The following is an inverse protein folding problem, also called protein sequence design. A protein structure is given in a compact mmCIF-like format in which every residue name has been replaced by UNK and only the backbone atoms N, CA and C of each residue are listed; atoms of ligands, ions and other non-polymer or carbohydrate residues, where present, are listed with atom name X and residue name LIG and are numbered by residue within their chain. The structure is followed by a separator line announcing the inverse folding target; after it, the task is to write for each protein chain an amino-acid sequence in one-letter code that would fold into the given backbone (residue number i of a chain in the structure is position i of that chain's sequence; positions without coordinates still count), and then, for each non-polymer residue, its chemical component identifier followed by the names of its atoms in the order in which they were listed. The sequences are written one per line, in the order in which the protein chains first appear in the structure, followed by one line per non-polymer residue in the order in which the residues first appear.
data_IF_694301306834
#
_entry.id   IF_694301306834
#
_cell.length_a   1.000
_cell.length_b   1.000
_cell.length_c   1.000
_cell.angle_alpha   90.00
_cell.angle_beta   90.00
_cell.angle_gamma   90.00
#
_symmetry.space_group_name_H-M   'P 1'
#
loop_
_entity.id
_entity.type
_entity.pdbx_description
1 polymer ?
#
# COMPACT_ATOMS: atom_id res chain seq x y z
N UNK A 1 -4.67 5.94 1.83
CA UNK A 1 -5.17 5.06 2.45
C UNK A 1 -4.61 4.37 3.38
N UNK A 2 -5.05 3.75 4.03
CA UNK A 2 -4.18 2.58 4.81
C UNK A 2 -4.43 1.20 4.25
N UNK A 3 -3.60 0.18 4.47
CA UNK A 3 -3.13 -1.43 4.08
C UNK A 3 -2.32 -2.20 5.11
N UNK A 4 -2.73 -2.40 5.82
CA UNK A 4 -2.07 -3.23 6.90
C UNK A 4 -1.84 -4.78 7.01
N UNK A 5 -0.74 -5.03 7.08
CA UNK A 5 -0.91 -6.33 8.15
C UNK A 5 -1.77 -7.17 9.26
N UNK A 6 -1.39 -6.02 9.86
CA UNK A 6 -1.82 -6.30 11.46
C UNK A 6 -3.43 -6.47 11.29
N UNK A 7 -4.05 -6.51 12.71
CA UNK A 7 -5.35 -7.49 12.74
C UNK A 7 -6.18 -6.57 13.00
N UNK A 8 -7.31 -6.04 12.40
CA UNK A 8 -8.55 -4.89 12.52
C UNK A 8 -8.17 -4.47 13.75
N UNK A 9 -8.27 -4.57 14.91
CA UNK A 9 -8.26 -3.93 16.12
C UNK A 9 -6.94 -3.15 16.68
N UNK A 10 -5.48 -3.81 15.73
CA UNK A 10 -3.74 -3.28 16.16
C UNK A 10 -4.37 -2.05 15.02
N UNK A 11 -5.00 -1.87 13.88
CA UNK A 11 -5.14 -1.08 12.60
C UNK A 11 -6.29 0.18 13.13
N UNK A 12 -6.87 -0.43 13.78
CA UNK A 12 -8.20 0.24 14.57
C UNK A 12 -7.39 1.15 15.38
N UNK A 13 -6.37 0.68 16.78
CA UNK A 13 -6.10 1.82 17.21
C UNK A 13 -4.81 2.42 16.69
N UNK A 14 -3.94 2.11 15.95
CA UNK A 14 -2.99 2.84 14.80
C UNK A 14 -3.88 4.08 14.59
N UNK A 15 -4.95 3.60 13.66
CA UNK A 15 -5.27 4.44 12.86
C UNK A 15 -6.13 5.78 13.84
N UNK A 16 -6.29 5.19 15.33
CA UNK A 16 -6.95 6.11 16.40
C UNK A 16 -5.94 7.16 16.51
N UNK A 17 -4.74 6.84 16.76
CA UNK A 17 -3.74 7.97 17.55
C UNK A 17 -3.36 8.51 16.27
N UNK A 18 -3.19 7.94 14.63
CA UNK A 18 -2.60 8.84 13.61
C UNK A 18 -3.68 9.74 13.17
N UNK A 19 -5.14 9.62 13.35
CA UNK A 19 -5.95 10.64 12.91
C UNK A 19 -6.81 10.32 14.39
N UNK A 20 -6.94 11.11 15.30
CA UNK A 20 -7.77 10.82 16.50
C UNK A 20 -9.16 11.95 16.14
N UNK A 21 -9.33 12.86 15.38
CA UNK A 21 -10.25 13.55 14.85
C UNK A 21 -11.56 12.49 14.26
N UNK A 22 -12.21 12.42 14.39
CA UNK A 22 -13.48 12.04 13.30
C UNK A 22 -13.07 12.23 11.77
N UNK A 23 -13.51 13.67 11.07
CA UNK A 23 -12.87 14.94 10.05
C UNK A 23 -11.58 13.82 9.54
N UNK A 24 -10.63 13.89 10.33
CA UNK A 24 -9.37 13.20 9.68
C UNK A 24 -9.39 11.79 9.15
N UNK A 25 -9.84 10.88 9.85
CA UNK A 25 -10.58 9.87 9.80
C UNK A 25 -11.34 9.76 8.36
N UNK A 26 -11.98 10.82 8.57
CA UNK A 26 -13.23 10.63 6.86
C UNK A 26 -12.41 10.66 6.02
N UNK A 27 -10.58 11.26 5.81
CA UNK A 27 -9.88 12.15 4.52
C UNK A 27 -9.44 9.86 4.06
N UNK A 28 -9.38 9.18 5.06
CA UNK A 28 -9.04 8.02 4.62
C UNK A 28 -10.13 7.42 3.69
N UNK A 29 -9.99 7.71 2.44
CA UNK A 29 -10.47 6.47 1.13
C UNK A 29 -10.93 5.33 2.03
N UNK A 30 -10.18 4.33 2.32
CA UNK A 30 -10.26 3.23 3.15
C UNK A 30 -9.30 2.97 4.09
N UNK A 31 -9.62 1.75 5.20
CA UNK A 31 -8.70 1.26 6.11
C UNK A 31 -8.63 -0.28 5.75
N UNK A 32 -7.73 -0.47 5.42
CA UNK A 32 -7.84 -2.47 5.04
C UNK A 32 -6.65 -3.42 6.29
N UNK A 33 -6.99 -3.95 6.81
CA UNK A 33 -6.36 -4.99 7.57
C UNK A 33 -6.22 -6.10 7.21
N UNK A 34 -5.61 -7.01 7.57
CA UNK A 34 -5.15 -8.21 7.61
C UNK A 34 -5.63 -9.25 6.69
N UNK A 35 -7.40 -9.13 6.68
CA UNK A 35 -8.10 -10.12 6.23
C UNK A 35 -8.52 -9.62 4.40
N UNK A 36 -7.30 -8.33 4.26
CA UNK A 36 -7.71 -8.08 2.56
C UNK A 36 -5.84 -8.75 2.64
N UNK A 37 -5.15 -9.59 3.10
CA UNK A 37 -3.74 -10.27 2.69
C UNK A 37 -3.82 -11.47 2.74
N UNK A 38 -4.62 -12.09 4.07
CA UNK A 38 -4.36 -13.53 3.98
C UNK A 38 -6.01 -14.25 3.70
N UNK A 39 -5.69 -15.64 4.25
CA UNK A 39 -7.14 -16.28 4.22
C UNK A 39 -7.63 -16.25 5.64
N UNK A 40 -8.30 -16.91 5.75
CA UNK A 40 -9.14 -16.85 7.46
C UNK A 40 -7.90 -17.89 8.25
N UNK A 41 -7.43 -18.77 7.67
CA UNK A 41 -6.88 -20.20 8.50
C UNK A 41 -5.25 -18.90 8.65
N UNK A 42 -5.15 -18.09 8.28
CA UNK A 42 -3.61 -17.17 8.37
C UNK A 42 -4.02 -16.35 9.51
N UNK A 43 -5.27 -15.67 10.00
CA UNK A 43 -5.43 -14.19 10.41
C UNK A 43 -4.89 -14.52 11.89
N UNK A 44 -4.74 -15.63 12.51
CA UNK A 44 -4.24 -15.35 13.99
C UNK A 44 -2.59 -16.12 13.82
N UNK A 45 -2.23 -16.42 12.58
CA UNK A 45 -0.67 -16.51 12.54
C UNK A 45 0.55 -15.43 11.57
N UNK A 46 1.48 -15.20 12.39
CA UNK A 46 2.49 -14.43 11.62
C UNK A 46 3.13 -15.36 10.24
N UNK A 47 2.86 -14.57 9.13
CA UNK A 47 2.86 -15.09 7.44
C UNK A 47 3.56 -14.09 6.67
N UNK A 48 4.53 -14.29 5.96
CA UNK A 48 4.52 -13.62 4.84
C UNK A 48 3.17 -12.63 4.03
N UNK A 49 3.22 -11.64 3.60
CA UNK A 49 2.04 -11.32 2.83
C UNK A 49 2.47 -10.45 1.53
N UNK A 50 0.93 -9.83 0.70
CA UNK A 50 1.54 -9.26 -0.68
C UNK A 50 0.49 -8.20 -0.93
N UNK A 51 1.00 -7.18 -1.60
CA UNK A 51 0.03 -6.24 -1.66
C UNK A 51 -0.10 -5.63 -2.70
N UNK A 52 -0.94 -6.32 -3.48
CA UNK A 52 -1.55 -5.92 -4.77
C UNK A 52 -2.09 -4.55 -5.00
N UNK A 53 -1.46 -3.47 -5.76
CA UNK A 53 -2.06 -2.22 -5.58
C UNK A 53 -3.30 -2.41 -6.82
N UNK A 54 -3.46 -3.56 -7.92
CA UNK A 54 -4.18 -3.54 -8.72
C UNK A 54 -5.53 -3.71 -7.96
N UNK A 55 -5.83 -4.38 -6.85
CA UNK A 55 -6.96 -4.82 -6.26
C UNK A 55 -7.36 -3.01 -5.55
N UNK A 56 -6.42 -2.23 -5.02
CA UNK A 56 -6.80 -1.12 -4.80
C UNK A 56 -7.56 -0.58 -5.61
N UNK A 57 -6.60 0.13 -6.57
CA UNK A 57 -7.13 0.19 -8.23
C UNK A 57 -8.32 0.26 -8.91
N UNK A 58 -9.21 -1.16 -8.58
CA UNK A 58 -9.96 -1.88 -9.32
C UNK A 58 -11.21 -1.52 -7.98
N UNK A 59 -10.99 -1.95 -6.70
CA UNK A 59 -12.03 -1.15 -5.75
C UNK A 59 -12.40 0.07 -5.43
N UNK A 60 -11.23 1.11 -5.45
CA UNK A 60 -11.44 2.55 -5.48
C UNK A 60 -12.09 3.13 -6.55
N UNK A 61 -11.72 2.80 -8.08
CA UNK A 61 -12.19 3.01 -9.62
C UNK A 61 -13.90 2.62 -9.66
N UNK A 62 -14.12 1.22 -8.96
CA UNK A 62 -15.52 1.05 -8.87
C UNK A 62 -16.23 1.40 -8.23
N UNK A 63 -15.98 2.26 -6.49
CA UNK A 63 -16.39 2.89 -5.74
C UNK A 63 -16.62 4.61 -6.60
N UNK A 64 -15.82 5.22 -7.19
CA UNK A 64 -15.50 6.34 -8.28
C UNK A 64 -16.46 6.03 -9.02
N UNK A 65 -16.81 5.37 -10.05
CA UNK A 65 -17.73 5.28 -11.27
C UNK A 65 -19.22 5.03 -10.49
N UNK A 66 -19.44 4.43 -9.26
CA UNK A 66 -20.72 4.28 -8.92
C UNK A 66 -21.24 5.65 -7.83
N UNK A 67 -20.43 6.35 -7.56
CA UNK A 67 -20.39 7.41 -6.84
C UNK A 67 -20.85 9.01 -7.94
N UNK A 68 -20.21 8.67 -9.41
CA UNK A 68 -20.26 9.69 -10.30
C UNK A 68 -21.69 9.55 -11.10
N UNK A 69 -22.53 8.19 -10.81
CA UNK A 69 -23.48 7.46 -11.54
C UNK A 69 -25.02 7.91 -10.60
N UNK A 70 -25.21 9.14 -10.80
CA UNK A 70 -26.41 9.67 -9.70
C UNK A 70 -27.39 8.60 -9.78
N UNK A 71 -28.01 7.91 -10.96
CA UNK A 71 -28.91 6.98 -11.05
C UNK A 71 -28.56 5.66 -9.96
N UNK A 72 -27.46 5.28 -9.95
CA UNK A 72 -26.31 4.35 -9.52
C UNK A 72 -26.67 4.07 -7.57
N UNK A 73 -26.63 5.54 -6.89
CA UNK A 73 -26.46 6.30 -5.69
C UNK A 73 -27.95 5.65 -5.08
N UNK A 74 -28.85 5.44 -5.43
CA UNK A 74 -30.16 5.00 -5.54
C UNK A 74 -30.57 3.27 -4.99
N UNK A 75 -29.32 2.49 -5.34
CA UNK A 75 -29.20 1.44 -5.68
C UNK A 75 -28.26 0.94 -4.96
N UNK A 76 -28.33 -0.85 -4.42
CA UNK A 76 -27.26 -0.86 -4.32
C UNK A 76 -25.48 -1.40 -5.26
N UNK A 77 -24.58 -0.92 -4.61
CA UNK A 77 -23.45 -1.22 -5.69
C UNK A 77 -23.80 -2.82 -5.89
N UNK A 78 -23.37 -3.11 -7.50
CA UNK A 78 -23.68 -4.17 -8.14
C UNK A 78 -22.37 -4.75 -8.46
N UNK A 79 -21.16 -4.32 -8.17
CA UNK A 79 -19.98 -4.93 -8.20
C UNK A 79 -19.76 -5.97 -7.23
N UNK A 80 -18.32 -6.77 -7.21
CA UNK A 80 -17.93 -7.52 -6.13
C UNK A 80 -16.42 -6.96 -6.04
N UNK A 81 -16.41 -6.78 -4.47
CA UNK A 81 -15.12 -6.12 -3.98
C UNK A 81 -14.34 -7.30 -4.34
N UNK A 82 -12.97 -7.31 -4.68
CA UNK A 82 -11.86 -8.31 -4.54
C UNK A 82 -11.07 -8.18 -3.08
N UNK A 83 -11.59 -7.64 -2.28
CA UNK A 83 -10.54 -6.73 -1.31
C UNK A 83 -10.03 -7.94 -0.73
N UNK A 84 -11.23 -9.32 0.17
CA UNK A 84 -10.90 -10.19 0.54
C UNK A 84 -10.14 -11.12 0.11
N UNK A 85 -8.68 -11.32 0.05
CA UNK A 85 -7.70 -12.46 0.23
C UNK A 85 -8.32 -13.74 -0.12
N UNK A 86 -9.16 -14.32 1.30
CA UNK A 86 -9.74 -15.86 1.64
C UNK A 86 -10.70 -15.83 0.13
N UNK A 87 -11.56 -14.89 -0.27
CA UNK A 87 -12.74 -14.58 -1.63
C UNK A 87 -11.57 -15.17 -2.90
N UNK A 88 -10.68 -14.48 -2.94
CA UNK A 88 -10.03 -14.25 -4.33
C UNK A 88 -9.58 -15.86 -4.53
N UNK A 89 -8.64 -15.62 -3.62
CA UNK A 89 -8.02 -17.44 -3.73
C UNK A 89 -8.93 -18.63 -3.89
N UNK A 90 -10.15 -18.34 -3.24
CA UNK A 90 -11.30 -19.66 -3.76
C UNK A 90 -12.01 -19.68 -4.88
N UNK A 91 -11.86 -18.12 -5.37
CA UNK A 91 -12.06 -18.45 -6.98
C UNK A 91 -11.36 -18.68 -7.88
N UNK A 92 -9.51 -18.35 -7.61
CA UNK A 92 -8.75 -18.56 -8.62
C UNK A 92 -8.79 -20.34 -8.59
N UNK A 93 -8.34 -20.81 -7.16
CA UNK A 93 -8.66 -22.05 -7.00
C UNK A 93 -10.24 -23.14 -7.95
N UNK A 94 -11.03 -22.69 -8.02
CA UNK A 94 -12.26 -23.27 -8.78
C UNK A 94 -12.13 -22.96 -9.80
N UNK A 95 -11.18 -21.94 -10.58
CA UNK A 95 -11.21 -21.58 -12.04
C UNK A 95 -10.04 -22.77 -12.39
N UNK A 96 -9.04 -22.87 -11.61
CA UNK A 96 -8.00 -24.08 -11.62
C UNK A 96 -8.39 -25.26 -11.68
N UNK A 97 -9.77 -25.85 -11.24
CA UNK A 97 -10.58 -27.13 -11.21
C UNK A 97 -10.74 -27.20 -12.10
N UNK A 98 -11.85 -26.03 -12.56
CA UNK A 98 -12.56 -26.47 -13.71
C UNK A 98 -11.43 -26.67 -15.45
N UNK A 99 -10.43 -25.72 -14.83
CA UNK A 99 -9.31 -26.09 -16.39
C UNK A 99 -8.68 -27.14 -16.36
N UNK A 100 -8.41 -28.07 -14.98
CA UNK A 100 -7.44 -29.00 -14.72
C UNK A 100 -8.37 -30.75 -15.05
N UNK A 101 -10.05 -30.10 -14.90
CA UNK A 101 -11.17 -31.32 -15.26
C UNK A 101 -11.05 -31.25 -16.47
N UNK A 102 -10.38 -30.34 -17.34
CA UNK A 102 -10.80 -29.99 -18.94
C UNK A 102 -9.85 -30.88 -19.38
N UNK A 103 -8.38 -30.70 -19.06
CA UNK A 103 -7.05 -31.12 -19.61
C UNK A 103 -6.43 -32.40 -18.59
N UNK A 104 -6.84 -32.39 -17.82
CA UNK A 104 -6.32 -34.51 -17.39
C UNK A 104 -5.30 -33.78 -16.66
N UNK A 105 -4.92 -33.14 -16.05
CA UNK A 105 -2.72 -32.52 -15.43
C UNK A 105 -2.93 -32.62 -14.03
N UNK A 106 -2.50 -33.33 -13.51
CA UNK A 106 -2.47 -33.09 -12.33
C UNK A 106 -1.36 -32.43 -11.50
N UNK A 107 -1.49 -31.71 -10.26
CA UNK A 107 -0.80 -30.32 -9.52
C UNK A 107 -0.36 -30.83 -8.62
N UNK A 108 0.88 -30.40 -7.47
CA UNK A 108 1.20 -30.54 -6.90
C UNK A 108 0.56 -29.25 -5.56
N UNK A 109 -0.26 -29.88 -4.43
CA UNK A 109 -1.24 -28.92 -3.71
C UNK A 109 0.10 -28.47 -2.82
N UNK A 110 0.88 -28.26 -2.81
CA UNK A 110 2.11 -27.71 -1.60
C UNK A 110 2.27 -25.80 -1.62
N UNK A 111 1.58 -25.27 -2.10
CA UNK A 111 1.91 -23.57 -2.09
C UNK A 111 1.50 -23.02 -1.00
N UNK A 112 1.77 -22.29 -0.45
CA UNK A 112 1.39 -21.49 0.64
C UNK A 112 0.48 -20.37 0.08
N UNK A 113 -0.41 -20.27 0.76
CA UNK A 113 -1.83 -19.41 0.44
C UNK A 113 -1.24 -18.21 -0.43
N UNK A 114 -0.08 -17.60 0.42
CA UNK A 114 0.27 -16.36 0.40
C UNK A 114 1.33 -16.42 -1.39
N UNK A 115 1.64 -17.52 -1.16
CA UNK A 115 2.13 -17.28 -2.75
C UNK A 115 0.94 -18.18 -3.74
N UNK A 116 -0.22 -18.49 -3.71
CA UNK A 116 -0.98 -18.59 -4.25
C UNK A 116 -1.62 -17.37 -4.91
N UNK A 117 -1.89 -16.34 -3.69
CA UNK A 117 -2.40 -14.97 -3.92
C UNK A 117 -1.65 -14.35 -5.25
N UNK A 118 -0.14 -14.35 -5.11
CA UNK A 118 1.47 -14.07 -5.86
C UNK A 118 0.40 -14.37 -7.02
N UNK A 119 0.29 -15.31 -7.28
CA UNK A 119 0.13 -16.36 -9.02
C UNK A 119 -1.01 -15.94 -9.44
N UNK A 120 -2.15 -15.43 -8.62
CA UNK A 120 -3.29 -15.17 -9.17
C UNK A 120 -3.37 -13.89 -9.53
N UNK A 121 -2.44 -13.14 -9.18
CA UNK A 121 -2.27 -11.67 -9.21
C UNK A 121 -1.61 -11.80 -10.21
N UNK A 122 -0.28 -12.31 -10.69
CA UNK A 122 0.47 -12.56 -12.06
C UNK A 122 -0.58 -13.41 -13.57
N UNK A 123 -0.85 -14.55 -12.68
CA UNK A 123 -2.64 -14.83 -14.02
C UNK A 123 -2.93 -14.04 -14.31
N UNK A 124 -3.76 -12.75 -13.44
CA UNK A 124 -4.71 -12.08 -13.64
C UNK A 124 -4.25 -10.72 -14.75
N UNK A 125 -2.90 -10.34 -14.78
CA UNK A 125 -2.14 -9.52 -15.20
C UNK A 125 -1.68 -10.36 -16.37
N UNK A 126 -0.99 -11.70 -16.71
CA UNK A 126 -1.17 -12.14 -17.88
C UNK A 126 -2.53 -12.43 -19.02
N UNK A 127 -3.02 -12.66 -18.46
CA UNK A 127 -5.11 -13.07 -18.86
C UNK A 127 -5.34 -11.63 -19.71
N UNK A 128 -4.70 -10.47 -19.23
CA UNK A 128 -5.57 -9.47 -20.39
C UNK A 128 -6.64 -8.88 -19.03
N UNK A 129 -6.92 -8.83 -18.04
CA UNK A 129 -8.08 -9.09 -17.42
C UNK A 129 -9.54 -9.55 -17.74
N UNK A 130 -9.53 -10.52 -18.64
CA UNK A 130 -10.95 -10.81 -19.53
C UNK A 130 -11.60 -12.22 -18.90
N UNK A 131 -10.43 -12.61 -17.69
CA UNK A 131 -10.83 -14.06 -17.44
C UNK A 131 -11.64 -13.91 -16.02
N UNK A 132 -11.91 -12.77 -14.93
CA UNK A 132 -11.96 -13.23 -14.08
C UNK A 132 -13.64 -12.91 -13.74
N UNK A 133 -13.80 -13.61 -12.46
CA UNK A 133 -15.23 -14.02 -11.70
C UNK A 133 -15.65 -12.90 -10.71
N UNK A 134 -14.80 -11.80 -11.00
CA UNK A 134 -15.23 -10.42 -10.68
C UNK A 134 -15.16 -9.35 -11.94
N UNK A 135 -14.99 -9.49 -13.13
CA UNK A 135 -15.52 -8.73 -14.00
C UNK A 135 -13.86 -8.13 -14.40
N UNK A 136 -13.76 -7.39 -15.39
CA UNK A 136 -12.36 -6.49 -15.75
C UNK A 136 -11.78 -5.33 -14.60
N UNK A 137 -10.79 -5.87 -14.57
CA UNK A 137 -10.24 -4.83 -14.03
C UNK A 137 -10.30 -3.17 -14.11
N UNK A 138 -10.48 -2.50 -13.37
CA UNK A 138 -10.27 -0.52 -13.33
C UNK A 138 -9.23 -0.14 -13.10
N UNK A 139 -8.28 0.54 -14.03
CA UNK A 139 -7.25 0.80 -13.84
C UNK A 139 -7.53 2.64 -13.86
N UNK A 140 -8.44 3.31 -14.09
CA UNK A 140 -8.68 4.94 -13.97
C UNK A 140 -9.58 5.48 -12.78
N UNK A 141 -9.77 6.38 -12.06
CA UNK A 141 -8.75 7.47 -12.46
C UNK A 141 -7.60 6.85 -11.70
N UNK A 142 -7.14 5.60 -10.54
CA UNK A 142 -6.14 5.43 -9.70
C UNK A 142 -5.46 4.36 -10.51
N UNK A 143 -4.38 3.97 -10.81
CA UNK A 143 -3.75 3.23 -12.01
C UNK A 143 -1.80 3.66 -11.32
N UNK A 144 -1.34 2.36 -12.16
CA UNK A 144 0.11 2.69 -12.06
C UNK A 144 0.79 4.04 -12.25
N UNK A 145 0.18 4.74 -13.04
CA UNK A 145 0.75 6.26 -13.38
C UNK A 145 0.44 7.35 -11.98
N UNK A 146 -0.55 7.06 -11.01
CA UNK A 146 -0.56 8.24 -10.18
C UNK A 146 -1.01 7.61 -8.74
N UNK A 147 -0.10 5.93 -8.13
CA UNK A 147 -0.17 5.68 -7.31
C UNK A 147 1.35 4.73 -7.05
N UNK A 148 1.32 4.80 -4.93
CA UNK A 148 2.76 4.77 -5.09
C UNK A 148 1.88 4.06 -3.40
N UNK A 149 3.42 2.77 -3.71
CA UNK A 149 2.96 2.21 -2.17
C UNK A 149 4.09 2.14 -1.32
N UNK A 150 4.05 3.17 -0.04
CA UNK A 150 4.79 3.05 0.73
C UNK A 150 5.12 2.22 1.96
N UNK A 151 6.04 1.23 1.96
CA UNK A 151 6.27 0.06 3.04
C UNK A 151 7.83 -0.17 3.51
N UNK A 152 7.79 -0.73 4.34
CA UNK A 152 8.89 -1.18 4.62
C UNK A 152 10.09 -2.58 4.09
N UNK A 153 8.46 -3.75 3.32
CA UNK A 153 9.15 -4.41 2.79
C UNK A 153 9.03 -4.70 1.33
N UNK A 154 10.01 -4.75 0.47
CA UNK A 154 10.12 -4.88 -0.75
C UNK A 154 9.17 -6.23 -1.21
N UNK A 155 9.20 -7.13 -0.37
CA UNK A 155 8.56 -8.56 -0.21
C UNK A 155 7.11 -8.40 -0.82
N UNK A 156 6.54 -7.36 0.03
CA UNK A 156 4.99 -7.12 -0.17
C UNK A 156 4.56 -6.56 -1.00
N UNK A 157 5.61 -5.75 -1.67
CA UNK A 157 5.20 -4.69 -3.16
C UNK A 157 5.69 -5.56 -4.63
N UNK A 158 5.77 -6.69 -4.49
CA UNK A 158 6.28 -7.71 -5.48
C UNK A 158 5.17 -7.50 -6.78
N UNK A 159 4.03 -7.53 -6.28
CA UNK A 159 3.21 -7.71 -7.49
C UNK A 159 3.10 -6.05 -8.42
N UNK A 160 3.34 -5.29 -7.55
CA UNK A 160 3.98 -3.75 -8.39
C UNK A 160 4.90 -2.75 -8.12
N UNK A 161 6.64 -3.46 -8.27
CA UNK A 161 7.94 -2.75 -7.42
C UNK A 161 7.52 -1.49 -8.21
N UNK A 162 7.35 -1.46 -8.96
CA UNK A 162 7.95 0.39 -9.71
C UNK A 162 6.53 0.86 -9.25
N UNK A 163 5.80 0.49 -8.32
CA UNK A 163 4.72 1.59 -7.57
C UNK A 163 4.83 1.88 -6.11
N UNK A 164 6.26 0.89 -6.11
CA UNK A 164 6.72 0.90 -4.32
C UNK A 164 7.51 2.24 -4.06
N UNK A 165 7.91 2.15 -2.84
CA UNK A 165 9.18 3.47 -2.16
C UNK A 165 9.22 2.44 -0.92
N UNK A 166 10.69 2.16 -0.66
CA UNK A 166 10.73 1.13 0.19
C UNK A 166 11.28 2.01 1.16
N UNK A 167 11.33 2.33 2.83
CA UNK A 167 11.17 2.71 3.71
C UNK A 167 11.95 2.05 4.39
N UNK A 168 13.28 2.32 5.49
CA UNK A 168 13.89 1.69 6.40
C UNK A 168 12.55 1.42 7.56
N UNK A 169 12.63 0.15 8.19
CA UNK A 169 11.71 -0.02 9.37
C UNK A 169 12.04 0.64 10.68
N UNK A 170 11.03 1.50 10.85
CA UNK A 170 10.48 2.07 12.40
C UNK A 170 10.86 1.25 13.32
N UNK A 171 11.96 0.51 14.14
CA UNK A 171 12.10 -0.50 14.76
C UNK A 171 12.02 -0.08 16.67
N UNK A 172 12.43 -1.16 17.16
CA UNK A 172 12.40 -1.15 18.47
C UNK A 172 13.25 0.10 19.37
N UNK A 173 14.41 -0.01 18.49
CA UNK A 173 15.97 1.09 18.98
C UNK A 173 15.09 2.33 18.48
N UNK A 174 14.68 2.85 17.22
CA UNK A 174 14.25 3.96 16.93
C UNK A 174 13.19 4.70 17.35
N UNK A 175 12.64 3.64 18.32
CA UNK A 175 11.47 4.02 18.95
C UNK A 175 11.83 4.47 20.51
N UNK A 176 12.89 3.51 21.13
CA UNK A 176 13.38 3.75 22.56
C UNK A 176 14.41 5.36 22.39
N UNK A 177 14.73 5.79 20.87
CA UNK A 177 16.13 7.00 21.10
C UNK A 177 14.28 7.49 20.96
N UNK A 178 13.76 7.84 19.74
CA UNK A 178 12.71 8.86 20.08
C UNK A 178 12.02 9.20 21.47
N UNK A 179 11.69 7.74 21.96
CA UNK A 179 11.20 8.04 23.93
C UNK A 179 12.09 8.61 24.52
N UNK A 180 13.53 8.99 24.34
CA UNK A 180 13.98 9.77 25.38
C UNK A 180 14.57 10.54 25.06
N UNK A 181 14.49 11.09 23.53
CA UNK A 181 14.48 12.51 23.38
C UNK A 181 13.22 13.42 23.73
N UNK A 182 12.17 12.49 24.03
CA UNK A 182 10.84 12.98 24.76
C UNK A 182 10.86 13.52 25.88
N UNK A 183 11.62 11.99 26.60
CA UNK A 183 11.52 12.28 27.95
C UNK A 183 12.68 13.12 28.39
N UNK A 184 13.85 14.13 27.70
CA UNK A 184 14.72 14.67 28.06
C UNK A 184 13.77 16.32 27.65
N UNK A 185 12.66 16.20 27.15
CA UNK A 185 12.23 17.73 26.61
C UNK A 185 12.60 18.06 25.31
N UNK A 186 13.19 17.42 24.34
CA UNK A 186 13.29 17.44 22.66
C UNK A 186 14.41 18.15 22.88
N UNK A 187 15.77 18.09 23.10
CA UNK A 187 16.86 18.68 22.79
C UNK A 187 17.55 19.29 21.28
N UNK A 188 17.83 20.38 21.08
CA UNK A 188 17.82 20.34 19.93
C UNK A 188 19.13 19.09 19.15
N UNK A 189 20.62 18.94 20.32
CA UNK A 189 21.62 18.18 19.62
C UNK A 189 20.67 16.41 19.74
N UNK A 190 19.61 16.07 20.02
CA UNK A 190 19.32 15.01 19.40
C UNK A 190 18.63 14.35 18.38
N UNK A 191 17.92 15.28 17.75
CA UNK A 191 17.47 15.59 16.51
C UNK A 191 18.29 14.93 14.90
N UNK A 192 19.65 15.22 15.19
CA UNK A 192 20.27 14.61 14.29
C UNK A 192 20.58 13.34 14.23
N UNK A 193 19.98 12.43 15.76
CA UNK A 193 20.12 10.89 16.16
C UNK A 193 18.43 10.41 15.66
N UNK A 194 17.67 11.37 15.27
CA UNK A 194 16.31 11.29 14.89
C UNK A 194 16.46 10.34 13.49
N UNK A 195 15.66 9.97 12.73
CA UNK A 195 14.94 9.86 11.57
C UNK A 195 14.42 10.42 10.54
N UNK A 196 14.42 10.76 9.85
CA UNK A 196 13.41 11.63 8.90
C UNK A 196 13.07 11.09 7.51
N UNK A 197 12.42 10.00 7.40
CA UNK A 197 12.46 9.17 6.28
C UNK A 197 10.85 9.83 5.84
N UNK A 198 9.76 9.86 6.84
CA UNK A 198 8.89 10.66 6.57
C UNK A 198 8.56 11.79 6.14
N UNK A 199 9.41 12.70 6.65
CA UNK A 199 9.86 14.08 6.15
C UNK A 199 10.53 14.22 4.20
N UNK A 200 11.20 13.35 4.34
CA UNK A 200 12.32 13.25 3.16
C UNK A 200 11.04 12.78 1.76
N UNK A 201 10.41 11.59 2.22
CA UNK A 201 8.68 10.94 2.18
C UNK A 201 8.14 12.18 1.22
N UNK A 202 7.55 13.41 2.10
CA UNK A 202 6.94 14.24 1.54
C UNK A 202 7.56 15.19 0.90
N UNK A 203 8.80 15.37 0.71
CA UNK A 203 9.43 16.07 -0.24
C UNK A 203 9.32 15.05 -2.22
N UNK A 204 9.24 13.86 -1.73
CA UNK A 204 8.78 12.39 -3.00
C UNK A 204 7.58 13.15 -2.98
N UNK A 205 6.72 13.12 -2.63
CA UNK A 205 5.57 13.49 -2.45
C UNK A 205 5.27 15.09 -3.66
N UNK A 206 5.51 16.25 -3.06
CA UNK A 206 5.79 17.03 -3.83
C UNK A 206 6.37 17.15 -5.03
N UNK A 207 7.34 16.40 -5.48
CA UNK A 207 7.89 15.98 -6.62
C UNK A 207 6.59 14.95 -7.50
N UNK A 208 6.18 14.24 -7.39
CA UNK A 208 5.33 13.62 -7.58
C UNK A 208 4.02 13.61 -8.33
N UNK A 209 3.81 15.15 -7.22
CA UNK A 209 2.26 15.65 -7.77
C UNK A 209 2.77 16.51 -9.35
N UNK A 210 3.61 16.94 -9.50
CA UNK A 210 3.96 17.14 -10.73
C UNK A 210 4.33 16.09 -12.10
N UNK A 211 4.42 14.68 -11.67
CA UNK A 211 5.05 13.36 -12.66
C UNK A 211 3.69 12.80 -12.95
N UNK A 212 3.23 13.21 -14.42
CA UNK A 212 2.32 12.49 -15.25
C UNK A 212 2.63 11.06 -14.97
N UNK A 213 3.60 10.01 -14.87
CA UNK A 213 3.66 8.76 -14.75
C UNK A 213 4.91 8.53 -13.65
N UNK A 214 3.80 8.02 -12.29
CA UNK A 214 4.49 7.76 -11.29
C UNK A 214 5.54 6.38 -11.67
N UNK A 215 5.21 5.33 -12.16
CA UNK A 215 5.57 4.06 -12.49
C UNK A 215 7.05 4.05 -13.30
N UNK A 216 6.86 4.75 -14.23
CA UNK A 216 8.09 5.10 -15.02
C UNK A 216 8.94 5.85 -14.12
N UNK A 217 8.91 6.68 -13.52
CA UNK A 217 9.96 8.04 -12.67
C UNK A 217 10.36 7.34 -11.44
N UNK A 218 9.88 6.15 -10.75
CA UNK A 218 10.82 4.95 -9.69
C UNK A 218 11.09 4.41 -10.52
N UNK A 219 10.97 3.76 -11.83
CA UNK A 219 11.68 2.51 -12.76
C UNK A 219 13.28 3.23 -12.98
N UNK A 220 12.95 4.47 -13.41
CA UNK A 220 13.96 5.57 -13.98
C UNK A 220 15.47 5.62 -12.63
N UNK A 221 14.76 5.14 -11.40
CA UNK A 221 15.83 5.07 -9.81
C UNK A 221 15.42 6.36 -9.07
N UNK A 222 14.62 7.04 -9.84
CA UNK A 222 14.45 8.52 -8.90
C UNK A 222 14.30 8.24 -7.75
N UNK A 223 13.54 6.91 -6.95
CA UNK A 223 13.33 7.07 -5.95
C UNK A 223 13.77 6.29 -4.97
N UNK A 224 15.52 5.96 -5.23
CA UNK A 224 16.88 5.91 -4.65
C UNK A 224 16.74 6.85 -3.79
N UNK A 225 16.15 7.69 -3.10
CA UNK A 225 16.32 7.96 -1.34
C UNK A 225 16.28 7.24 -0.43
N UNK A 226 15.71 6.51 -0.47
CA UNK A 226 15.74 5.33 1.01
C UNK A 226 16.77 4.13 0.99
N UNK A 227 17.65 4.21 0.25
CA UNK A 227 18.61 3.59 -0.17
C UNK A 227 19.21 3.42 1.38
N UNK A 228 20.23 2.27 1.08
CA UNK A 228 21.12 2.53 2.28
C UNK A 228 22.79 3.13 1.93
N UNK A 229 22.53 3.64 0.64
CA UNK A 229 23.59 4.11 -0.04
C UNK A 229 23.16 5.97 -0.61
N UNK A 230 22.22 6.49 0.18
CA UNK A 230 21.63 7.54 0.26
C UNK A 230 22.80 8.64 0.40
N UNK A 231 23.35 9.34 -0.50
CA UNK A 231 24.16 10.65 0.26
C UNK A 231 23.72 11.88 1.76
N UNK A 232 24.58 12.35 2.52
CA UNK A 232 24.02 13.04 3.29
C UNK A 232 23.81 14.52 2.33
N UNK A 233 24.12 14.68 1.24
CA UNK A 233 23.64 15.90 0.32
C UNK A 233 21.96 15.52 0.16
N UNK A 234 22.18 14.04 -0.69
CA UNK A 234 20.83 13.29 -1.69
C UNK A 234 19.81 13.75 -0.17
N UNK A 235 20.08 13.59 1.18
CA UNK A 235 19.20 13.03 2.62
C UNK A 235 18.87 14.67 2.85
N UNK A 236 19.95 15.55 2.43
CA UNK A 236 19.07 17.36 2.59
C UNK A 236 18.60 17.49 2.06
N UNK A 237 18.69 17.36 0.55
CA UNK A 237 17.70 18.07 -0.33
C UNK A 237 16.44 17.58 -0.30
N UNK A 238 16.05 16.29 0.32
CA UNK A 238 14.86 15.56 0.54
C UNK A 238 13.97 16.31 1.77
N UNK A 239 14.89 16.13 2.53
CA UNK A 239 14.55 17.46 3.74
C UNK A 239 13.86 18.52 3.81
N UNK A 240 15.03 19.13 2.87
CA UNK A 240 14.66 20.88 3.06
C UNK A 240 13.41 20.59 1.79
N UNK A 241 13.19 20.10 0.85
CA UNK A 241 12.04 20.00 0.20
C UNK A 241 11.00 19.69 0.86
N UNK A 242 10.65 18.72 1.50
CA UNK A 242 9.67 18.09 2.53
C UNK A 242 9.20 19.29 3.24
N UNK A 243 10.08 20.15 4.06
CA UNK A 243 10.35 21.15 5.06
C UNK A 243 9.17 22.32 3.68
N UNK A 244 10.13 22.46 2.90
CA UNK A 244 9.51 23.77 1.95
C UNK A 244 8.41 23.42 1.57
N UNK A 245 7.64 21.97 1.55
CA UNK A 245 6.34 21.52 0.91
C UNK A 245 5.19 21.82 1.89
N UNK A 246 5.89 21.54 3.28
CA UNK A 246 5.21 21.51 4.35
C UNK A 246 4.47 22.97 4.79
N UNK A 247 5.59 23.78 4.45
CA UNK A 247 5.42 25.25 5.02
C UNK A 247 4.75 25.77 3.74
N UNK A 248 4.30 25.59 2.44
CA UNK A 248 3.33 26.03 1.32
C UNK A 248 2.38 25.61 1.58
N UNK A 249 2.30 24.68 2.55
CA UNK A 249 0.61 24.45 3.06
C UNK A 249 0.32 24.87 4.29
N UNK A 250 1.32 25.44 4.89
CA UNK A 250 1.10 26.14 6.33
C UNK A 250 0.79 25.25 7.10
N UNK A 251 1.84 23.70 7.53
CA UNK A 251 1.96 22.93 8.21
C UNK A 251 3.23 22.78 9.09
N UNK A 252 3.24 23.68 10.54
CA UNK A 252 4.65 23.84 10.96
C UNK A 252 5.26 22.63 10.99
N UNK A 253 6.57 22.45 10.69
CA UNK A 253 7.79 21.70 11.06
C UNK A 253 7.79 21.72 12.47
N UNK A 254 8.00 21.24 13.70
CA UNK A 254 8.69 21.32 14.78
C UNK A 254 10.07 21.02 14.91
N UNK A 255 11.35 22.26 15.31
CA UNK A 255 12.63 21.75 15.30
C UNK A 255 12.67 20.37 15.48
#
# INVERSE_FOLDING_TARGET
MIWSSASEENVNKMTGLVAPFQIGRALFQRVWARPTLVTSSQLATKVSTVKDLSIVWDELNRWDSYMQDSEARSRRPTFRSRALAGTRLFYYEKKQEKSKAWKHVHTNHHDMPHNMLYKEAMQRNLSGMLDSYYGPLLHEPFGPKNTILLDDSVGKARCQPNNHICIPEFDAQSASTYTSYLERGSPPEMVDGLDDFLLQFIGVLDVLSDVDNVEQWILDGNAATFSRYQTPEERAEWVQRGIQALAARSICVEP
#
